data_IF_381811849344
#
_entry.id   IF_381811849344
#
_cell.length_a   1.000
_cell.length_b   1.000
_cell.length_c   1.000
_cell.angle_alpha   90.00
_cell.angle_beta   90.00
_cell.angle_gamma   90.00
#
_symmetry.space_group_name_H-M   'P 1'
#
loop_
_entity.id
_entity.type
_entity.pdbx_description
1 polymer ?
#
# COMPACT_ATOMS: atom_id res chain seq x y z
N UNK A 1 -9.61 27.01 -11.26
CA UNK A 1 -9.38 25.99 -11.20
C UNK A 1 -8.71 25.36 -9.89
N UNK A 2 -8.81 24.55 -9.04
CA UNK A 2 -8.24 24.28 -7.69
C UNK A 2 -7.28 23.44 -7.71
N UNK A 3 -5.99 24.34 -7.27
CA UNK A 3 -4.86 23.44 -7.56
C UNK A 3 -4.82 22.26 -5.89
N UNK A 4 -4.24 21.29 -7.52
CA UNK A 4 -4.15 20.57 -5.73
C UNK A 4 -3.39 20.82 -4.86
N UNK A 5 -3.26 20.40 -3.83
CA UNK A 5 -2.15 20.53 -2.53
C UNK A 5 -1.14 19.28 -2.21
N UNK A 6 -0.27 19.54 -2.54
CA UNK A 6 1.47 18.36 -2.18
C UNK A 6 0.76 17.50 -1.39
N UNK A 7 0.12 17.65 -0.38
CA UNK A 7 -0.37 16.16 -0.22
C UNK A 7 -1.08 15.54 -0.97
N UNK A 8 -2.19 15.99 -1.12
CA UNK A 8 -2.98 15.21 -2.05
C UNK A 8 -2.35 14.98 -3.39
N UNK A 9 -1.30 15.57 -3.79
CA UNK A 9 -0.27 14.87 -4.88
C UNK A 9 0.55 13.92 -4.50
N UNK A 10 0.92 13.81 -2.81
CA UNK A 10 1.96 12.80 -2.40
C UNK A 10 1.37 11.57 -2.30
N UNK A 11 0.15 11.62 -2.12
CA UNK A 11 -1.07 10.43 -1.69
C UNK A 11 -1.20 9.66 -3.07
N UNK A 12 -1.56 10.53 -4.12
CA UNK A 12 -1.92 10.12 -5.23
C UNK A 12 -1.10 9.44 -6.22
N UNK A 13 0.29 9.92 -6.23
CA UNK A 13 1.59 9.22 -6.39
C UNK A 13 1.62 7.77 -5.65
N UNK A 14 1.63 7.88 -4.30
CA UNK A 14 1.83 6.88 -3.82
C UNK A 14 0.49 5.38 -4.13
N UNK A 15 -0.52 6.16 -4.27
CA UNK A 15 -1.78 5.30 -4.36
C UNK A 15 -1.25 4.36 -5.83
N UNK A 16 -0.53 5.57 -6.50
CA UNK A 16 -0.32 4.81 -7.94
C UNK A 16 0.83 4.09 -8.30
N UNK A 17 1.78 4.13 -7.41
CA UNK A 17 2.86 3.37 -7.50
C UNK A 17 2.26 1.93 -6.54
N UNK A 18 2.24 1.85 -5.68
CA UNK A 18 1.31 1.20 -4.99
C UNK A 18 0.48 0.11 -5.77
N UNK A 19 -0.23 0.74 -6.73
CA UNK A 19 -1.22 -0.25 -7.46
C UNK A 19 -0.39 -0.58 -8.59
N UNK A 20 0.28 -0.09 -8.92
CA UNK A 20 1.40 -0.64 -10.04
C UNK A 20 1.56 -2.46 -9.32
N UNK A 21 1.94 -2.31 -8.11
CA UNK A 21 2.47 -4.09 -7.73
C UNK A 21 1.07 -4.62 -7.63
N UNK A 22 0.01 -4.68 -7.79
CA UNK A 22 -1.76 -5.22 -7.65
C UNK A 22 -1.59 -6.96 -8.48
N UNK A 23 -1.23 -6.00 -9.53
CA UNK A 23 -0.61 -7.33 -11.06
C UNK A 23 0.00 -8.73 -10.35
N UNK A 24 0.56 -8.24 -9.91
CA UNK A 24 2.45 -8.90 -9.74
C UNK A 24 1.72 -9.98 -8.39
N UNK A 25 1.52 -9.07 -7.68
CA UNK A 25 0.89 -10.14 -6.48
C UNK A 25 -0.55 -10.82 -6.33
N UNK A 26 -1.44 -10.33 -7.56
CA UNK A 26 -2.71 -11.29 -7.61
C UNK A 26 -1.89 -12.29 -8.34
N UNK A 27 -1.32 -12.37 -9.60
CA UNK A 27 -0.55 -13.66 -10.19
C UNK A 27 0.08 -14.05 -9.20
N UNK A 28 0.45 -13.75 -8.32
CA UNK A 28 1.92 -14.56 -7.57
C UNK A 28 0.70 -15.51 -6.88
N UNK A 29 -0.26 -14.82 -6.12
CA UNK A 29 -1.28 -15.51 -4.76
C UNK A 29 -2.21 -16.39 -6.11
N UNK A 30 -2.43 -16.54 -7.23
CA UNK A 30 -3.48 -17.17 -7.88
C UNK A 30 -2.63 -18.30 -8.65
N UNK A 31 -1.61 -18.61 -8.66
CA UNK A 31 -0.60 -19.06 -8.82
C UNK A 31 -0.26 -20.08 -7.89
N UNK A 32 -0.01 -19.70 -6.81
CA UNK A 32 0.87 -20.42 -5.46
C UNK A 32 -0.53 -20.61 -4.35
N UNK A 33 -1.03 -20.08 -4.35
CA UNK A 33 -2.51 -19.96 -2.76
C UNK A 33 -2.03 -19.48 -2.04
N UNK A 34 -1.27 -19.06 -1.83
CA UNK A 34 -0.26 -17.67 -0.74
C UNK A 34 0.22 -16.85 -1.40
N UNK A 35 0.02 -15.42 0.02
CA UNK A 35 0.52 -13.99 -0.73
C UNK A 35 1.79 -13.95 -1.01
N UNK A 36 2.32 -13.23 -1.94
CA UNK A 36 4.57 -12.77 -1.88
C UNK A 36 4.73 -12.69 -0.31
N UNK A 37 5.92 -13.44 -0.40
CA UNK A 37 6.53 -12.82 0.84
C UNK A 37 7.16 -11.06 1.16
N UNK A 38 7.76 -10.88 0.14
CA UNK A 38 8.44 -9.69 -0.52
C UNK A 38 8.62 -9.37 -2.25
N UNK A 39 8.85 -8.60 -1.96
CA UNK A 39 9.27 -7.53 -3.45
C UNK A 39 9.53 -8.64 -4.57
N UNK A 40 10.55 -9.14 -4.02
CA UNK A 40 11.46 -10.57 -5.02
C UNK A 40 10.31 -11.33 -5.29
N UNK A 41 9.29 -12.11 -4.32
CA UNK A 41 8.52 -13.51 -4.63
C UNK A 41 7.63 -12.77 -5.50
N UNK A 42 7.00 -11.33 -5.47
CA UNK A 42 5.97 -10.71 -6.42
C UNK A 42 6.93 -10.76 -7.50
N UNK A 43 8.17 -10.60 -8.11
CA UNK A 43 8.15 -10.38 -9.24
C UNK A 43 8.68 -9.03 -9.46
N UNK A 44 8.38 -8.46 -8.48
CA UNK A 44 8.76 -6.73 -8.81
C UNK A 44 10.18 -6.17 -8.11
N UNK A 45 10.20 -5.17 -8.15
CA UNK A 45 11.61 -4.33 -8.01
C UNK A 45 11.89 -5.05 -6.74
N UNK A 46 13.08 -5.56 -6.43
CA UNK A 46 13.69 -6.17 -5.37
C UNK A 46 13.80 -5.45 -3.75
N UNK A 47 14.75 -4.18 -4.28
CA UNK A 47 14.54 -3.35 -3.37
C UNK A 47 13.67 -2.41 -3.25
N UNK A 48 13.17 -2.11 -2.48
CA UNK A 48 11.85 -1.25 -2.67
C UNK A 48 11.77 -0.20 -2.57
N UNK A 49 12.79 0.69 -2.66
CA UNK A 49 13.46 2.02 -2.91
C UNK A 49 13.34 2.01 -4.47
N UNK A 50 13.46 1.27 -5.26
CA UNK A 50 13.96 1.51 -6.45
C UNK A 50 12.38 1.75 -6.78
N UNK A 51 11.18 1.37 -6.53
CA UNK A 51 9.66 1.82 -6.49
C UNK A 51 9.58 3.08 -5.79
N UNK A 52 10.06 4.31 -6.58
CA UNK A 52 9.78 5.58 -5.60
C UNK A 52 9.81 6.54 -6.77
N UNK A 53 9.08 7.88 -6.68
CA UNK A 53 8.60 8.92 -7.21
C UNK A 53 9.23 10.61 -6.85
N UNK A 54 8.68 11.19 -6.90
CA UNK A 54 8.64 12.85 -6.80
C UNK A 54 8.78 12.55 -5.34
N UNK A 55 7.34 12.11 -4.85
CA UNK A 55 6.82 12.24 -3.51
C UNK A 55 7.29 11.05 -2.45
N UNK A 56 7.32 9.73 -3.33
CA UNK A 56 7.59 8.52 -2.57
C UNK A 56 8.69 7.84 -2.53
N UNK A 57 9.27 7.38 -1.24
CA UNK A 57 10.47 6.77 -0.83
C UNK A 57 10.50 5.51 -1.70
N UNK A 58 9.78 4.98 -1.30
CA UNK A 58 9.75 3.57 -1.79
C UNK A 58 8.41 2.68 -1.73
N UNK A 59 8.42 1.52 -2.01
CA UNK A 59 7.06 0.32 -2.20
C UNK A 59 7.50 -0.76 -1.61
N UNK A 60 7.07 -0.81 -0.59
CA UNK A 60 7.88 -2.34 -0.50
C UNK A 60 6.22 -3.45 -0.26
N UNK A 61 6.41 -4.61 -1.56
CA UNK A 61 5.37 -6.03 -0.71
C UNK A 61 5.87 -6.86 0.41
N UNK A 62 4.71 -7.33 1.21
CA UNK A 62 5.58 -7.74 2.40
C UNK A 62 4.10 -8.68 2.53
N UNK A 63 3.90 -10.00 3.00
CA UNK A 63 2.76 -11.16 2.26
C UNK A 63 1.55 -10.51 1.88
N UNK A 64 1.54 -10.36 0.57
CA UNK A 64 0.75 -9.40 -0.10
C UNK A 64 0.32 -7.93 0.05
N UNK A 65 0.72 -7.59 0.51
CA UNK A 65 0.47 -6.14 1.72
C UNK A 65 1.36 -4.81 0.80
N UNK A 66 0.78 -4.23 -0.26
CA UNK A 66 1.65 -3.27 -0.59
C UNK A 66 1.83 -1.90 0.20
N UNK A 67 3.07 -1.29 0.66
CA UNK A 67 3.01 -0.21 1.88
C UNK A 67 4.00 0.92 0.86
N UNK A 68 3.20 2.08 0.67
CA UNK A 68 3.78 3.23 0.30
C UNK A 68 4.44 4.05 1.05
N UNK A 69 5.60 4.41 0.68
CA UNK A 69 6.11 5.15 1.94
C UNK A 69 6.90 7.04 1.44
N UNK A 70 6.04 7.73 2.44
CA UNK A 70 6.19 8.99 1.36
C UNK A 70 8.06 9.46 1.90
N UNK A 71 8.52 10.23 1.38
CA UNK A 71 9.68 10.94 1.10
C UNK A 71 10.08 11.56 2.71
N UNK A 72 10.96 11.68 3.78
CA UNK A 72 10.88 11.92 4.75
C UNK A 72 11.43 13.66 4.47
N UNK A 73 11.85 14.32 3.40
CA UNK A 73 12.16 15.47 3.30
C UNK A 73 11.19 15.74 1.72
N UNK A 74 11.18 17.53 1.32
CA UNK A 74 10.81 17.48 -0.06
C UNK A 74 9.10 17.22 0.11
N UNK A 75 8.54 17.24 0.95
CA UNK A 75 6.90 16.76 1.21
C UNK A 75 6.02 17.48 1.76
N UNK A 76 5.60 17.72 2.20
CA UNK A 76 4.25 18.22 2.99
C UNK A 76 4.42 17.99 3.99
N UNK A 77 4.52 18.78 5.66
CA UNK A 77 5.12 18.17 6.51
C UNK A 77 3.76 16.88 7.04
N UNK A 78 2.84 17.16 6.84
CA UNK A 78 1.38 16.13 7.55
C UNK A 78 2.03 14.79 6.56
N UNK A 79 2.21 14.73 5.57
CA UNK A 79 2.47 13.52 5.04
C UNK A 79 3.91 12.77 5.11
N UNK A 80 5.31 13.64 5.48
CA UNK A 80 6.18 13.26 5.58
C UNK A 80 6.91 12.03 6.36
N UNK A 81 7.22 10.97 5.57
CA UNK A 81 7.62 9.74 5.97
C UNK A 81 6.44 9.20 6.36
N UNK A 82 5.01 9.26 5.68
CA UNK A 82 3.65 8.73 6.32
C UNK A 82 3.90 7.03 5.36
N UNK A 83 2.96 6.43 5.84
CA UNK A 83 2.89 5.44 4.98
C UNK A 83 0.91 4.86 4.55
N UNK A 84 1.13 4.57 3.96
CA UNK A 84 -0.53 4.08 3.27
C UNK A 84 -0.33 2.43 2.97
N UNK A 85 -1.30 1.50 2.60
CA UNK A 85 -1.45 0.33 2.47
C UNK A 85 -2.49 -0.04 1.70
N UNK A 86 -1.84 -0.72 -0.30
CA UNK A 86 -2.93 -1.46 -0.78
C UNK A 86 -2.87 -2.73 -0.11
N UNK A 87 -3.85 -3.89 0.08
CA UNK A 87 -4.19 -5.19 0.66
C UNK A 87 -5.25 -5.61 -0.29
N UNK A 88 -5.24 -6.90 -0.17
CA UNK A 88 -5.65 -7.68 -0.88
C UNK A 88 -6.36 -8.86 -0.31
N UNK A 89 -7.71 -9.71 -0.52
CA UNK A 89 -8.49 -10.23 -0.12
C UNK A 89 -9.23 -11.42 -0.65
N UNK A 90 -8.96 -12.84 -0.69
CA UNK A 90 -9.70 -13.75 -1.61
C UNK A 90 -10.91 -13.45 -1.90
N UNK A 91 -11.85 -13.67 -2.74
CA UNK A 91 -13.05 -13.55 -2.95
C UNK A 91 -13.21 -14.71 -4.54
N UNK A 92 -14.33 -15.50 -3.97
CA UNK A 92 -14.59 -16.54 -4.76
C UNK A 92 -14.02 -16.66 -6.33
N UNK A 93 -12.44 -16.98 -6.20
CA UNK A 93 -11.63 -17.77 -7.21
C UNK A 93 -11.06 -15.98 -8.05
N UNK A 94 -10.99 -14.65 -7.31
CA UNK A 94 -10.36 -13.97 -7.28
C UNK A 94 -10.41 -13.14 -6.24
N UNK A 95 -9.30 -11.68 -6.50
CA UNK A 95 -9.36 -10.79 -5.08
C UNK A 95 -9.87 -9.83 -5.30
N UNK A 96 -9.76 -9.12 -4.47
CA UNK A 96 -10.93 -7.66 -4.02
C UNK A 96 -9.94 -6.57 -3.29
N UNK A 97 -9.50 -5.40 -3.59
CA UNK A 97 -8.28 -5.13 -3.23
C UNK A 97 -9.02 -4.10 -2.54
N UNK A 98 -8.01 -3.46 -1.34
CA UNK A 98 -8.02 -2.38 -0.73
C UNK A 98 -6.87 -1.77 -0.28
N UNK A 99 -7.32 -0.05 0.13
CA UNK A 99 -6.69 1.21 -0.14
C UNK A 99 -6.82 1.65 1.25
N UNK A 100 -5.91 2.19 2.24
CA UNK A 100 -6.19 2.88 3.53
C UNK A 100 -4.98 3.17 4.19
N UNK A 101 -5.43 3.46 5.43
CA UNK A 101 -3.77 2.77 6.37
C UNK A 101 -3.58 2.35 6.52
N UNK A 102 -1.75 2.30 6.79
CA UNK A 102 -0.96 0.69 6.73
C UNK A 102 -1.63 -0.46 7.82
N UNK A 103 -1.67 -1.49 6.75
CA UNK A 103 -1.80 -2.89 7.25
C UNK A 103 -0.82 -3.86 7.47
N UNK A 104 -0.72 -5.00 8.29
CA UNK A 104 -0.01 -5.64 8.28
C UNK A 104 -0.70 -7.15 8.26
N UNK A 105 0.01 -7.91 7.64
CA UNK A 105 -0.98 -9.34 7.00
C UNK A 105 -0.02 -10.11 8.56
N UNK A 106 -0.75 -10.88 9.21
CA UNK A 106 0.06 -11.96 10.11
C UNK A 106 0.62 -13.21 9.74
N UNK A 107 -0.06 -13.55 8.60
CA UNK A 107 0.63 -14.74 7.49
C UNK A 107 0.32 -14.72 6.31
N UNK A 108 0.96 -15.42 5.26
CA UNK A 108 0.73 -15.14 4.06
C UNK A 108 -0.33 -16.50 3.31
N UNK A 109 0.03 -17.44 4.14
CA UNK A 109 -1.47 -18.37 4.08
C UNK A 109 -3.08 -17.89 4.73
N UNK A 110 -3.33 -16.63 5.22
CA UNK A 110 -4.25 -16.10 5.48
C UNK A 110 -4.43 -15.17 4.97
N UNK A 111 -5.94 -14.18 5.02
CA UNK A 111 -6.57 -12.52 4.44
C UNK A 111 -6.19 -11.74 5.36
N UNK A 112 -6.62 -12.45 6.60
CA UNK A 112 -6.21 -11.55 7.93
C UNK A 112 -5.64 -10.45 8.04
N UNK A 113 -6.00 -9.19 8.29
CA UNK A 113 -4.55 -8.09 7.90
C UNK A 113 -4.79 -7.06 9.34
N UNK A 114 -4.32 -6.55 10.18
CA UNK A 114 -4.36 -5.65 11.56
C UNK A 114 -3.81 -4.45 10.97
N UNK A 115 -4.15 -3.35 11.30
CA UNK A 115 -3.57 -1.88 11.65
C UNK A 115 -2.18 -2.34 12.23
N UNK A 116 -1.06 -1.56 10.98
CA UNK A 116 0.35 -1.43 11.66
C UNK A 116 0.90 -0.38 11.39
N UNK A 117 1.87 0.36 12.35
CA UNK A 117 2.55 1.17 12.44
C UNK A 117 1.99 2.07 13.87
N UNK A 118 2.97 3.07 13.91
CA UNK A 118 2.35 4.33 14.81
C UNK A 118 1.15 5.32 14.13
N UNK A 119 0.32 6.40 15.15
CA UNK A 119 -0.15 7.25 14.79
C UNK A 119 1.15 8.07 14.16
N UNK A 120 2.67 8.38 14.04
CA UNK A 120 3.90 9.13 13.32
C UNK A 120 3.87 8.49 12.64
N UNK A 121 3.48 7.12 12.04
CA UNK A 121 3.92 6.83 11.03
C UNK A 121 2.52 6.16 9.33
N UNK A 122 1.80 6.62 10.22
CA UNK A 122 0.38 6.25 9.05
C UNK A 122 -0.12 7.48 8.98
N UNK A 123 -0.76 7.66 7.33
CA UNK A 123 -1.33 8.77 7.09
C UNK A 123 -2.34 8.94 7.46
N UNK A 124 -3.13 10.27 8.29
CA UNK A 124 -4.46 10.37 8.47
C UNK A 124 -5.01 10.38 7.09
N UNK A 125 -6.30 9.80 7.67
CA UNK A 125 -7.14 9.44 6.62
C UNK A 125 -7.66 10.82 5.97
N UNK A 126 -7.69 11.76 6.22
CA UNK A 126 -8.38 13.21 5.43
C UNK A 126 -7.51 13.63 4.78
N UNK A 127 -6.68 12.92 4.37
CA UNK A 127 -5.45 13.22 3.74
C UNK A 127 -5.65 12.20 2.06
N UNK A 128 -6.82 11.18 2.79
CA UNK A 128 -6.32 9.85 1.71
C UNK A 128 -7.67 11.02 1.35
N UNK A 129 -7.82 9.89 -0.25
CA UNK A 129 -8.97 10.31 -0.94
C UNK A 129 -10.10 9.12 -0.54
N UNK A 130 -11.94 9.79 -1.07
CA UNK A 130 -12.52 8.71 -0.59
C UNK A 130 -12.49 7.09 -0.94
N UNK A 131 -11.84 6.71 -2.47
CA UNK A 131 -11.12 5.31 -2.70
C UNK A 131 -10.50 4.61 -1.52
N UNK A 132 -9.79 4.95 -0.81
CA UNK A 132 -8.34 5.01 -0.03
C UNK A 132 -8.66 5.22 1.39
N UNK A 133 -10.04 4.51 2.24
CA UNK A 133 -10.24 4.76 3.40
C UNK A 133 -10.39 3.80 4.14
N UNK A 134 -9.83 2.67 3.42
CA UNK A 134 -10.83 1.29 3.64
C UNK A 134 -9.79 1.20 5.15
N UNK A 135 -11.03 0.38 5.98
CA UNK A 135 -10.09 -0.12 7.41
C UNK A 135 -9.88 -1.76 6.93
N UNK A 136 -8.82 -1.56 8.35
CA UNK A 136 -8.07 -2.88 8.29
C UNK A 136 -9.33 -4.23 8.44
N UNK A 137 -10.58 -4.26 8.75
CA UNK A 137 -11.83 -5.14 8.85
C UNK A 137 -12.28 -5.41 7.50
N UNK A 138 -12.29 -4.54 6.21
CA UNK A 138 -13.00 -4.19 5.09
C UNK A 138 -12.89 -5.61 4.36
N UNK A 139 -13.99 -6.04 3.97
CA UNK A 139 -14.27 -7.14 3.69
C UNK A 139 -14.63 -8.77 4.33
N UNK A 140 -14.43 -8.32 5.77
CA UNK A 140 -15.03 -9.47 6.65
C UNK A 140 -16.36 -9.74 7.37
#
# INVERSE_FOLDING_TARGET
>A
MTRLDSRLRGNDEAILLAEGQKSAVTEYYLNNGIWPANNTSAGVASTPSDIKGKYVESVTVEKGVVTAKMLSSGVNNEIKGKKLSLWARRENGSVKWFCGQPVKRTANNNDDVAKDGTDKDKINTKHLPSTCRDESTAGT
#
